data_IF_347792128503
#
_entry.id   IF_347792128503
#
_cell.length_a   1.000
_cell.length_b   1.000
_cell.length_c   1.000
_cell.angle_alpha   90.00
_cell.angle_beta   90.00
_cell.angle_gamma   90.00
#
_symmetry.space_group_name_H-M   'P 1'
#
loop_
_entity.id
_entity.type
_entity.pdbx_description
1 polymer ?
#
# COMPACT_ATOMS: atom_id res chain seq x y z
N UNK A 1 -45.57 -9.14 0.72
CA UNK A 1 -44.16 -8.86 0.69
C UNK A 1 -43.71 -10.23 -0.37
N UNK A 2 -43.36 -9.95 -2.04
CA UNK A 2 -42.71 -10.96 -2.39
C UNK A 2 -41.42 -10.98 -1.90
N UNK A 3 -40.53 -11.91 -1.85
CA UNK A 3 -38.95 -12.36 -1.98
C UNK A 3 -38.68 -11.81 -3.36
N UNK A 4 -37.52 -11.57 -2.93
CA UNK A 4 -36.74 -10.56 -4.12
C UNK A 4 -35.57 -11.53 -4.92
N UNK A 5 -35.55 -11.60 -6.50
CA UNK A 5 -36.00 -12.89 -7.33
C UNK A 5 -34.72 -12.37 -8.50
N UNK A 6 -34.14 -11.18 -8.04
CA UNK A 6 -32.40 -11.03 -8.63
C UNK A 6 -31.51 -11.15 -7.96
N UNK A 7 -31.77 -11.39 -6.65
CA UNK A 7 -30.62 -11.88 -5.34
C UNK A 7 -30.49 -13.45 -5.10
N UNK A 8 -29.54 -13.44 -5.63
CA UNK A 8 -29.42 -15.60 -4.76
C UNK A 8 -29.68 -15.61 -3.28
N UNK A 9 -30.09 -16.54 -2.67
CA UNK A 9 -30.09 -16.55 -1.40
C UNK A 9 -28.60 -16.63 -0.67
N UNK A 10 -28.34 -16.16 0.09
CA UNK A 10 -26.69 -16.29 0.89
C UNK A 10 -27.05 -17.04 2.11
N UNK A 11 -26.01 -17.96 1.66
CA UNK A 11 -26.05 -19.08 2.72
C UNK A 11 -24.79 -18.65 3.68
N UNK A 12 -25.07 -19.01 5.00
CA UNK A 12 -23.97 -18.66 5.57
C UNK A 12 -23.58 -20.18 6.85
N UNK A 13 -22.17 -20.39 6.63
CA UNK A 13 -21.93 -21.28 7.24
C UNK A 13 -22.17 -21.19 8.71
N UNK A 14 -22.76 -22.35 9.18
CA UNK A 14 -22.75 -22.38 10.63
C UNK A 14 -21.35 -21.87 11.55
N UNK A 15 -19.65 -22.20 11.11
CA UNK A 15 -18.72 -21.33 10.99
C UNK A 15 -18.57 -19.77 11.37
N UNK A 16 -18.96 -18.99 10.12
CA UNK A 16 -19.34 -18.25 9.92
C UNK A 16 -19.84 -17.65 10.89
N UNK A 17 -21.38 -18.00 11.23
CA UNK A 17 -22.66 -17.60 12.47
C UNK A 17 -21.46 -17.41 13.43
N UNK A 18 -21.04 -18.77 14.10
CA UNK A 18 -20.01 -18.90 15.25
C UNK A 18 -19.18 -17.63 15.34
N UNK A 19 -18.51 -17.29 14.40
CA UNK A 19 -17.51 -16.54 14.52
C UNK A 19 -17.71 -15.04 14.81
N UNK A 20 -18.60 -15.09 13.87
CA UNK A 20 -19.64 -13.70 14.06
C UNK A 20 -20.04 -13.32 15.45
N UNK A 21 -20.60 -14.48 16.16
CA UNK A 21 -21.49 -14.41 17.39
C UNK A 21 -20.05 -13.63 18.31
N UNK A 22 -19.09 -14.99 17.87
CA UNK A 22 -17.96 -14.80 19.43
C UNK A 22 -17.36 -13.56 19.01
N UNK A 23 -17.02 -13.09 17.88
CA UNK A 23 -16.85 -11.31 17.56
C UNK A 23 -17.79 -10.88 18.40
N UNK A 24 -18.65 -11.30 18.62
CA UNK A 24 -19.32 -10.28 18.71
C UNK A 24 -19.89 -9.54 20.24
N UNK A 25 -19.14 -11.26 20.84
CA UNK A 25 -18.99 -10.88 22.48
C UNK A 25 -18.17 -10.58 22.90
N UNK A 26 -16.55 -10.56 22.32
CA UNK A 26 -15.68 -9.94 23.01
C UNK A 26 -15.81 -8.31 23.21
N UNK A 27 -14.99 -8.29 24.30
CA UNK A 27 -15.10 -6.77 25.20
C UNK A 27 -14.32 -6.28 23.79
N UNK A 28 -14.12 -4.74 23.55
CA UNK A 28 -13.29 -3.67 22.96
C UNK A 28 -12.02 -4.12 23.16
N UNK A 29 -11.26 -4.26 23.97
CA UNK A 29 -10.36 -4.65 24.94
C UNK A 29 -9.70 -6.05 24.31
N UNK A 30 -10.93 -7.04 24.69
CA UNK A 30 -10.30 -8.49 24.09
C UNK A 30 -10.53 -8.45 22.39
N UNK A 31 -10.65 -7.76 21.67
CA UNK A 31 -10.83 -7.78 19.80
C UNK A 31 -9.24 -6.78 20.08
N UNK A 32 -8.71 -6.44 20.59
CA UNK A 32 -7.70 -5.61 20.27
C UNK A 32 -6.31 -6.68 20.96
N UNK A 33 -6.54 -7.58 21.92
CA UNK A 33 -5.69 -8.35 22.14
C UNK A 33 -5.87 -9.36 20.71
N UNK A 34 -6.85 -10.02 20.65
CA UNK A 34 -6.77 -10.69 19.76
C UNK A 34 -6.38 -10.47 17.92
N UNK A 35 -6.33 -9.17 17.53
CA UNK A 35 -6.37 -8.57 16.60
C UNK A 35 -4.73 -8.35 16.68
N UNK A 36 -4.37 -7.68 18.04
CA UNK A 36 -3.04 -8.08 17.17
C UNK A 36 -1.96 -9.32 17.87
N UNK A 37 -2.26 -10.07 18.00
CA UNK A 37 -1.44 -11.27 18.31
C UNK A 37 -2.41 -12.30 16.98
N UNK A 38 -3.80 -12.22 16.66
CA UNK A 38 -3.45 -12.87 15.07
C UNK A 38 -2.73 -12.91 14.24
N UNK A 39 -2.72 -11.29 14.18
CA UNK A 39 -1.94 -10.78 13.02
C UNK A 39 -0.81 -9.53 13.09
N UNK A 40 -0.22 -10.01 14.16
CA UNK A 40 1.23 -9.70 14.75
C UNK A 40 1.64 -7.95 14.45
N UNK A 41 0.22 -7.32 14.75
CA UNK A 41 0.22 -5.89 14.69
C UNK A 41 0.43 -5.15 16.05
N UNK A 42 0.66 -3.74 16.30
CA UNK A 42 0.74 -3.38 17.55
C UNK A 42 -0.45 -3.27 18.31
N UNK A 43 -0.74 -3.55 19.90
CA UNK A 43 -2.17 -2.71 20.22
C UNK A 43 -2.35 -1.92 19.62
N UNK A 44 -1.41 -0.95 19.62
CA UNK A 44 -2.29 0.60 19.04
C UNK A 44 -2.49 0.50 17.64
N UNK A 45 -1.89 -0.20 16.96
CA UNK A 45 -2.64 0.09 15.48
C UNK A 45 -3.93 -0.87 15.34
N UNK A 46 -3.68 -1.73 16.46
CA UNK A 46 -5.25 -2.76 16.48
C UNK A 46 -6.32 -1.92 17.26
N UNK A 47 -6.20 -1.14 18.49
CA UNK A 47 -6.97 -0.04 18.80
C UNK A 47 -7.75 0.36 17.81
N UNK A 48 -6.64 1.34 17.02
CA UNK A 48 -6.95 2.16 15.65
C UNK A 48 -8.33 1.71 14.82
N UNK A 49 -7.52 0.54 14.53
CA UNK A 49 -8.27 -0.21 13.18
C UNK A 49 -9.50 -0.53 14.34
N UNK A 50 -9.61 -0.98 15.04
CA UNK A 50 -11.28 -1.04 15.97
C UNK A 50 -11.74 -0.43 15.94
N UNK A 51 -11.62 1.21 16.62
CA UNK A 51 -12.13 2.16 17.31
C UNK A 51 -12.63 3.17 15.63
N UNK A 52 -11.84 3.20 14.77
CA UNK A 52 -12.07 4.04 13.75
C UNK A 52 -12.93 3.34 12.39
N UNK A 53 -13.74 2.50 12.60
CA UNK A 53 -14.20 1.09 11.69
C UNK A 53 -13.90 0.95 10.44
N UNK A 54 -12.43 0.84 11.05
CA UNK A 54 -11.25 0.18 9.55
C UNK A 54 -10.87 -0.82 9.29
N UNK A 55 -11.45 -2.01 10.77
CA UNK A 55 -11.13 -3.22 10.90
C UNK A 55 -11.87 -3.98 9.83
N UNK A 56 -12.81 -3.35 8.83
CA UNK A 56 -13.48 -4.13 7.78
C UNK A 56 -12.70 -4.16 6.43
N UNK A 57 -11.74 -3.35 6.46
CA UNK A 57 -10.93 -2.84 5.16
C UNK A 57 -9.82 -3.49 5.73
N UNK A 58 -9.73 -3.45 6.39
CA UNK A 58 -7.88 -4.44 7.12
C UNK A 58 -8.09 -5.49 6.78
N UNK A 59 -9.12 -6.19 7.45
CA UNK A 59 -9.86 -8.10 7.40
C UNK A 59 -9.79 -8.48 5.55
N UNK A 60 -10.25 -7.41 4.73
CA UNK A 60 -10.15 -7.51 3.74
C UNK A 60 -8.65 -7.62 2.74
N UNK A 61 -8.18 -6.22 3.19
CA UNK A 61 -6.52 -6.40 2.25
C UNK A 61 -5.86 -7.55 2.92
N UNK A 62 -5.76 -7.59 4.12
CA UNK A 62 -5.13 -8.36 5.04
C UNK A 62 -4.87 -10.13 4.50
N UNK A 63 -5.89 -10.48 3.79
CA UNK A 63 -5.69 -11.78 2.78
C UNK A 63 -4.86 -11.84 1.49
N UNK A 64 -4.82 -10.20 1.02
CA UNK A 64 -3.80 -9.99 -0.11
C UNK A 64 -2.63 -9.39 0.31
N UNK A 65 -2.16 -8.67 1.41
CA UNK A 65 -0.96 -8.21 1.57
C UNK A 65 -0.76 -8.72 3.21
N UNK A 66 1.02 -8.52 3.33
CA UNK A 66 1.13 -8.61 4.70
C UNK A 66 0.38 -7.74 5.93
N UNK A 67 0.15 -8.48 7.17
CA UNK A 67 -0.86 -7.75 7.79
C UNK A 67 -0.14 -6.25 8.64
N UNK A 68 0.92 -6.57 9.01
CA UNK A 68 1.30 -5.54 8.84
C UNK A 68 1.88 -3.88 8.49
N UNK A 69 2.04 -4.56 6.88
CA UNK A 69 1.54 -3.25 5.77
C UNK A 69 0.75 -3.10 5.95
N UNK A 70 -0.34 -3.99 5.84
CA UNK A 70 -2.05 -3.25 5.32
C UNK A 70 -2.39 -2.51 6.93
N UNK A 71 -1.88 -2.12 8.10
CA UNK A 71 -2.17 -1.85 9.51
C UNK A 71 -1.63 -0.31 8.88
N UNK A 72 -0.29 -0.29 8.46
CA UNK A 72 0.43 0.83 8.12
C UNK A 72 0.19 2.03 7.37
N UNK A 73 -0.73 1.17 6.06
CA UNK A 73 -1.19 1.35 4.73
C UNK A 73 -2.27 1.80 5.01
N UNK A 74 -3.29 1.35 6.15
CA UNK A 74 -4.71 2.10 6.46
C UNK A 74 -4.57 3.81 6.92
N UNK A 75 -3.62 3.04 8.22
CA UNK A 75 -3.70 4.30 9.14
C UNK A 75 -2.45 5.49 8.91
N UNK A 76 -2.15 5.43 7.97
CA UNK A 76 -0.56 5.94 7.87
C UNK A 76 -0.71 6.92 6.08
N UNK A 77 -0.82 5.74 5.30
CA UNK A 77 -0.18 5.81 4.04
C UNK A 77 -1.74 6.78 3.32
N UNK A 78 -2.73 5.46 3.42
CA UNK A 78 -3.92 6.18 2.68
C UNK A 78 -4.20 7.87 3.24
N UNK A 79 -4.37 8.36 4.43
CA UNK A 79 -4.65 9.54 4.62
C UNK A 79 -3.89 10.48 4.33
N UNK A 80 -2.18 9.96 4.10
CA UNK A 80 -1.58 10.75 3.54
C UNK A 80 -1.47 11.09 2.12
N UNK A 81 -2.28 10.01 1.67
CA UNK A 81 -2.27 10.09 -0.12
C UNK A 81 -4.05 10.79 -0.22
N UNK A 82 -4.85 10.41 0.72
CA UNK A 82 -6.23 10.96 0.69
C UNK A 82 -5.62 12.78 0.47
N UNK A 83 -5.18 12.77 1.62
CA UNK A 83 -4.52 14.58 2.12
C UNK A 83 -4.11 14.91 0.79
N UNK A 84 -3.06 14.63 0.16
CA UNK A 84 -2.23 14.84 -0.66
C UNK A 84 -3.47 15.19 -1.96
N UNK A 85 -3.92 14.62 -2.15
CA UNK A 85 -5.11 14.57 -3.44
C UNK A 85 -6.12 15.16 -2.99
N UNK A 86 -6.69 15.53 -1.82
CA UNK A 86 -8.02 16.03 -1.05
C UNK A 86 -9.20 15.14 -1.85
N UNK A 87 -8.95 13.63 -1.97
CA UNK A 87 -10.09 13.26 -2.36
C UNK A 87 -9.74 12.19 -1.95
N UNK A 88 -11.38 11.39 -0.72
CA UNK A 88 -11.20 10.02 -0.32
C UNK A 88 -11.57 9.15 -0.75
N UNK A 89 -10.54 8.04 -0.63
CA UNK A 89 -11.11 6.44 -1.67
C UNK A 89 -11.96 5.85 -1.15
N UNK A 90 -12.69 5.38 -1.53
CA UNK A 90 -13.93 4.33 -1.15
C UNK A 90 -12.75 3.26 -1.06
N UNK A 91 -13.70 2.05 0.16
CA UNK A 91 -12.79 0.96 0.19
C UNK A 91 -12.72 0.00 -0.63
N UNK A 92 -13.79 0.11 -1.71
CA UNK A 92 -13.94 -1.20 -2.91
C UNK A 92 -13.13 -0.41 -4.10
N UNK A 93 -12.32 0.78 -3.97
CA UNK A 93 -11.15 1.19 -4.94
C UNK A 93 -10.29 0.82 -4.05
N UNK A 94 -10.01 0.78 -3.11
CA UNK A 94 -8.59 0.36 -2.26
C UNK A 94 -8.40 -1.35 -2.71
N UNK A 95 -9.56 -1.87 -1.79
CA UNK A 95 -9.77 -3.25 -2.70
C UNK A 95 -9.34 -3.85 -4.18
N UNK A 96 -9.41 -3.24 -4.80
CA UNK A 96 -9.28 -3.35 -5.75
C UNK A 96 -8.19 -3.25 -6.79
N UNK A 97 -7.43 -2.36 -6.47
CA UNK A 97 -6.35 -1.40 -6.21
C UNK A 97 -4.87 -2.86 -6.01
N UNK A 98 -5.29 -3.18 -4.57
CA UNK A 98 -5.00 -4.06 -4.17
C UNK A 98 -4.75 -5.63 -5.02
N UNK A 99 -6.00 -6.08 -6.11
CA UNK A 99 -6.17 -7.17 -6.54
C UNK A 99 -4.83 -6.73 -7.70
N UNK A 100 -5.11 -5.62 -8.04
CA UNK A 100 -4.19 -5.02 -9.40
C UNK A 100 -2.48 -5.58 -9.18
N UNK A 101 -2.09 -4.89 -7.88
CA UNK A 101 -1.31 -4.75 -7.82
C UNK A 101 -0.45 -6.38 -7.23
N UNK A 102 -1.43 -7.52 -6.74
CA UNK A 102 -1.17 -8.35 -6.57
C UNK A 102 -1.17 -9.49 -7.73
N UNK A 103 -1.66 -9.27 -8.38
CA UNK A 103 -1.96 -9.87 -10.01
C UNK A 103 -0.99 -9.80 -10.71
N UNK A 104 -0.21 -8.35 -10.48
CA UNK A 104 1.25 -8.39 -11.47
C UNK A 104 2.17 -8.64 -10.83
N UNK A 105 2.13 -9.26 -9.90
CA UNK A 105 3.73 -9.33 -8.60
C UNK A 105 4.25 -8.56 -8.32
N UNK A 106 3.35 -7.21 -7.94
CA UNK A 106 3.99 -5.87 -7.76
C UNK A 106 4.13 -5.29 -5.89
N UNK A 107 5.32 -4.96 -5.89
CA UNK A 107 5.56 -4.66 -4.06
C UNK A 107 4.71 -3.61 -3.79
N UNK A 108 5.25 -3.37 -2.49
CA UNK A 108 4.78 -2.33 -1.29
C UNK A 108 4.58 -0.68 -2.06
N UNK A 109 6.32 -0.62 -2.77
CA UNK A 109 5.84 0.63 -3.26
C UNK A 109 5.30 0.87 -4.61
N UNK A 110 4.68 0.25 -5.52
CA UNK A 110 3.79 -0.32 -6.79
C UNK A 110 2.06 -0.15 -5.76
N UNK A 111 1.93 -0.50 -4.76
CA UNK A 111 0.74 -0.36 -4.11
C UNK A 111 0.34 1.10 -3.60
N UNK A 112 1.39 1.82 -2.88
CA UNK A 112 1.61 3.40 -2.94
C UNK A 112 1.47 4.08 -3.85
N UNK A 113 2.09 3.84 -4.93
CA UNK A 113 1.97 4.26 -6.40
C UNK A 113 0.23 4.60 -7.32
N UNK A 114 -0.23 3.18 -7.08
CA UNK A 114 -1.03 2.42 -7.78
C UNK A 114 -2.56 3.18 -6.71
N UNK A 115 -2.22 3.64 -5.79
CA UNK A 115 -3.26 4.21 -4.71
C UNK A 115 -3.30 6.05 -5.15
N UNK A 116 -1.89 5.92 -5.18
CA UNK A 116 -2.15 7.72 -5.77
C UNK A 116 -2.25 8.02 -6.72
N UNK A 117 -2.11 7.12 -7.57
CA UNK A 117 -3.46 6.85 -9.23
C UNK A 117 -4.93 7.25 -9.52
N UNK A 118 -4.75 6.64 -8.60
CA UNK A 118 -6.95 6.09 -7.98
C UNK A 118 -6.98 7.41 -7.50
N UNK A 119 -6.65 8.22 -6.32
CA UNK A 119 -7.01 9.21 -5.89
C UNK A 119 -6.83 10.41 -6.66
N UNK A 120 -6.15 10.36 -7.46
CA UNK A 120 -6.12 11.75 -8.90
C UNK A 120 -7.65 11.35 -9.75
N UNK A 121 -7.91 10.18 -9.65
CA UNK A 121 -9.24 9.38 -10.54
C UNK A 121 -8.81 8.99 -11.60
N UNK A 122 -7.88 8.26 -11.93
CA UNK A 122 -7.71 7.74 -12.85
C UNK A 122 -8.10 6.00 -12.73
N UNK A 123 -8.57 5.65 -13.84
CA UNK A 123 -9.50 4.55 -14.15
C UNK A 123 -8.83 3.10 -13.58
N UNK A 124 -9.07 2.29 -12.79
CA UNK A 124 -8.83 1.66 -12.48
C UNK A 124 -7.99 0.28 -13.78
N UNK A 125 -8.80 0.17 -15.05
CA UNK A 125 -8.48 -0.02 -15.91
C UNK A 125 -7.00 0.17 -16.36
N UNK A 126 -6.92 1.69 -16.51
CA UNK A 126 -6.16 2.45 -16.85
C UNK A 126 -4.70 2.65 -15.92
N UNK A 127 -5.03 2.07 -14.47
CA UNK A 127 -3.87 1.69 -13.64
C UNK A 127 -3.52 0.15 -13.65
N UNK A 128 -4.42 -0.61 -14.41
CA UNK A 128 -3.88 -2.25 -14.53
C UNK A 128 -2.74 -2.34 -15.58
N UNK A 129 -2.70 -1.36 -16.54
CA UNK A 129 -1.91 -1.30 -17.66
C UNK A 129 -0.73 -0.73 -17.66
N UNK A 130 -1.13 0.75 -16.75
CA UNK A 130 -0.03 1.72 -17.03
C UNK A 130 1.54 1.22 -16.06
N UNK A 131 2.94 1.86 -16.39
CA UNK A 131 3.76 1.22 -16.31
C UNK A 131 4.23 2.18 -15.59
N UNK A 132 3.79 2.72 -14.56
CA UNK A 132 3.31 3.82 -13.89
C UNK A 132 3.41 3.57 -12.20
N UNK A 133 2.64 2.60 -12.32
CA UNK A 133 2.72 1.36 -10.97
C UNK A 133 4.53 0.20 -10.75
N UNK A 134 4.90 0.59 -12.01
CA UNK A 134 5.89 -0.70 -12.06
C UNK A 134 6.97 0.15 -11.59
N UNK A 135 7.96 -0.51 -10.74
CA UNK A 135 8.97 -0.07 -9.66
C UNK A 135 10.11 0.21 -10.98
N UNK A 136 11.08 0.84 -10.63
CA UNK A 136 12.18 1.02 -11.61
C UNK A 136 13.05 0.15 -10.95
N UNK A 137 13.62 -0.77 -11.78
CA UNK A 137 14.58 -2.05 -11.90
C UNK A 137 15.93 -1.06 -11.13
N UNK A 138 16.86 -1.98 -10.46
CA UNK A 138 18.34 -1.58 -10.06
C UNK A 138 18.65 -0.97 -11.22
N UNK A 139 18.97 -1.59 -12.02
CA UNK A 139 19.59 -1.17 -13.63
C UNK A 139 19.73 -0.06 -14.26
N UNK A 140 18.04 0.24 -14.64
CA UNK A 140 17.30 1.37 -14.88
C UNK A 140 17.46 2.79 -14.41
N UNK A 141 17.67 2.46 -12.78
CA UNK A 141 17.98 3.67 -11.80
C UNK A 141 19.37 4.37 -12.13
N UNK A 142 20.45 3.24 -12.27
CA UNK A 142 21.49 3.46 -12.01
C UNK A 142 21.88 3.87 -13.33
N UNK A 143 21.08 3.92 -14.82
CA UNK A 143 21.44 4.61 -15.68
C UNK A 143 20.93 6.09 -15.73
N UNK A 144 19.72 6.27 -15.05
CA UNK A 144 19.45 8.00 -14.67
C UNK A 144 20.14 8.42 -13.60
N UNK A 145 20.69 7.71 -12.96
CA UNK A 145 21.62 8.23 -11.77
C UNK A 145 23.00 8.86 -12.60
N UNK A 146 23.90 7.69 -13.57
CA UNK A 146 24.54 8.43 -14.44
C UNK A 146 24.82 9.35 -15.17
N UNK A 147 22.87 9.53 -15.76
CA UNK A 147 23.02 10.65 -16.37
C UNK A 147 23.24 11.99 -15.59
N UNK A 148 22.38 11.60 -14.68
CA UNK A 148 22.30 12.87 -13.84
C UNK A 148 23.32 13.34 -12.75
N UNK A 149 24.31 12.26 -12.63
CA UNK A 149 26.23 12.83 -12.00
C UNK A 149 26.80 13.44 -13.07
N UNK A 150 26.32 12.89 -14.06
CA UNK A 150 27.32 13.55 -15.66
C UNK A 150 27.40 14.94 -16.01
N UNK A 151 25.67 15.45 -15.25
CA UNK A 151 25.35 17.12 -16.18
C UNK A 151 25.44 17.68 -15.10
N UNK A 152 25.41 17.42 -13.77
CA UNK A 152 25.93 18.48 -12.38
C UNK A 152 26.47 18.01 -11.00
N UNK A 153 27.08 17.83 -10.53
CA UNK A 153 26.98 17.44 -8.55
C UNK A 153 26.46 17.72 -7.98
N UNK A 154 25.14 16.49 -8.13
CA UNK A 154 24.97 16.23 -6.81
C UNK A 154 25.42 14.92 -6.10
N UNK A 155 26.04 15.61 -5.42
CA UNK A 155 26.50 14.83 -4.14
C UNK A 155 26.09 13.95 -2.91
N UNK A 156 25.01 15.33 -2.66
CA UNK A 156 23.86 14.59 -1.54
C UNK A 156 22.64 13.51 -2.22
N UNK A 157 22.06 12.66 -1.55
CA UNK A 157 21.47 11.39 -2.14
C UNK A 157 20.23 12.24 -1.98
N UNK A 158 19.65 13.38 -1.19
CA UNK A 158 18.22 13.79 -1.10
C UNK A 158 17.92 14.91 -2.39
N UNK A 159 18.76 15.54 -3.30
CA UNK A 159 19.10 15.91 -4.49
C UNK A 159 18.86 14.98 -5.69
N UNK A 160 19.63 14.10 -5.22
CA UNK A 160 19.50 12.78 -6.69
C UNK A 160 17.73 12.30 -6.33
N UNK A 161 17.48 11.90 -5.38
CA UNK A 161 16.04 11.53 -4.85
C UNK A 161 14.99 12.37 -5.35
N UNK A 162 15.30 13.62 -5.67
CA UNK A 162 14.32 14.90 -5.92
C UNK A 162 14.45 14.39 -7.20
N UNK A 163 15.41 14.67 -8.11
CA UNK A 163 16.01 14.86 -9.61
C UNK A 163 15.37 13.77 -9.93
N UNK A 164 15.37 12.38 -9.72
CA UNK A 164 15.40 11.12 -10.42
C UNK A 164 13.46 11.32 -10.50
N UNK A 165 13.04 11.58 -9.12
CA UNK A 165 11.61 11.94 -9.22
C UNK A 165 10.96 12.97 -10.52
N UNK A 166 11.91 13.90 -11.03
CA UNK A 166 11.78 14.86 -12.15
C UNK A 166 11.74 14.13 -13.38
N UNK A 167 12.60 13.55 -13.39
CA UNK A 167 12.68 12.46 -14.77
C UNK A 167 11.96 11.39 -15.01
N UNK A 168 11.11 10.52 -13.70
CA UNK A 168 10.10 9.74 -14.24
C UNK A 168 9.37 9.47 -12.94
N UNK A 169 8.11 9.16 -14.02
CA UNK A 169 6.78 8.92 -12.95
C UNK A 169 6.77 7.83 -12.13
N UNK A 170 7.56 6.82 -12.68
CA UNK A 170 7.76 5.24 -12.09
C UNK A 170 8.44 5.52 -10.59
N UNK A 171 7.82 4.44 -9.86
CA UNK A 171 8.13 4.40 -8.27
C UNK A 171 9.31 4.00 -8.50
N UNK A 172 9.90 3.57 -6.96
CA UNK A 172 11.67 3.41 -6.89
C UNK A 172 12.25 3.81 -5.21
N UNK A 173 12.81 2.55 -4.99
CA UNK A 173 13.28 2.56 -3.68
C UNK A 173 14.56 3.47 -3.47
N UNK A 174 14.33 4.90 -2.40
CA UNK A 174 15.12 5.84 -1.81
C UNK A 174 16.32 5.09 -1.74
N UNK A 175 15.91 3.93 -0.84
CA UNK A 175 17.43 3.43 -0.46
C UNK A 175 18.42 2.48 -1.86
N UNK A 176 18.39 2.44 -2.55
CA UNK A 176 18.32 2.33 -3.57
C UNK A 176 19.42 3.20 -3.89
N UNK A 177 19.30 3.99 -4.34
CA UNK A 177 19.52 4.99 -4.72
C UNK A 177 21.18 5.68 -3.44
N UNK A 178 20.17 5.37 -2.15
CA UNK A 178 21.77 5.63 -0.95
C UNK A 178 23.11 4.75 -1.25
N UNK A 179 22.29 3.08 -1.32
CA UNK A 179 23.69 2.04 -1.42
C UNK A 179 24.54 2.67 -2.99
N UNK A 180 23.31 2.88 -3.92
CA UNK A 180 24.48 3.32 -5.24
C UNK A 180 25.66 4.29 -4.47
N UNK A 181 24.78 5.27 -3.88
CA UNK A 181 26.01 6.12 -4.10
C UNK A 181 27.18 6.07 -3.18
N UNK A 182 26.96 5.23 -1.79
CA UNK A 182 27.59 4.78 -0.58
C UNK A 182 28.76 3.83 -1.62
N UNK A 183 28.27 2.85 -2.25
CA UNK A 183 29.32 1.92 -3.67
C UNK A 183 30.05 2.95 -4.30
N UNK A 184 29.91 4.06 -4.71
CA UNK A 184 30.30 5.13 -5.28
C UNK A 184 31.57 5.47 -4.59
N UNK A 185 31.22 5.69 -3.44
CA UNK A 185 32.07 6.21 -2.68
C UNK A 185 33.40 5.49 -2.07
N UNK A 186 33.24 4.29 -1.82
CA UNK A 186 34.07 3.24 -1.42
C UNK A 186 35.11 2.67 -2.75
N UNK A 187 34.50 2.95 -3.79
CA UNK A 187 35.47 2.66 -5.38
C UNK A 187 35.98 3.83 -5.68
N UNK A 188 35.77 5.08 -5.03
CA UNK A 188 36.48 6.33 -5.37
C UNK A 188 37.39 6.65 -3.95
N UNK A 189 37.79 6.15 -3.39
CA UNK A 189 38.73 6.49 -2.22
C UNK A 189 38.52 7.48 -1.58
N UNK A 190 37.58 8.18 -1.27
CA UNK A 190 37.05 9.16 -0.43
C UNK A 190 35.99 9.01 0.15
#
# INVERSE_FOLDING_TARGET
>A
MYPETDLEPIRLSEETIKSAIDFGKLSAEDRIEKLASDYNISPQDASTLVHDAKLGLFLSLSNQLPPRYTARLILQRLPEIEKKSGKLLDDQTIIDVSKIVKERSLGEISMDAALELASKGIDLDEIKKTEEIVPLSYAELSEILNELVGRNFMRNPGELITAVKQITSRPFDPRDIIKMIESRKRETGK
#
